data_IF_494122479674
#
_entry.id   IF_494122479674
#
_cell.length_a   1.000
_cell.length_b   1.000
_cell.length_c   1.000
_cell.angle_alpha   90.00
_cell.angle_beta   90.00
_cell.angle_gamma   90.00
#
_symmetry.space_group_name_H-M   'P 1'
#
loop_
_entity.id
_entity.type
_entity.pdbx_description
1 polymer ?
#
# COMPACT_ATOMS: atom_id res chain seq x y z
N UNK A 1 12.30 0.92 -11.35
CA UNK A 1 11.92 1.34 -9.38
C UNK A 1 11.07 -0.48 -9.45
N UNK A 2 11.75 -0.56 -8.16
CA UNK A 2 10.78 -1.75 -7.44
C UNK A 2 10.27 -1.56 -5.89
N UNK A 3 9.20 -1.76 -5.82
CA UNK A 3 8.38 -1.50 -4.78
C UNK A 3 8.06 -2.61 -3.98
N UNK A 4 8.08 -2.58 -2.71
CA UNK A 4 7.89 -3.68 -2.04
C UNK A 4 6.88 -3.34 -0.67
N UNK A 5 5.82 -3.94 -0.72
CA UNK A 5 4.77 -3.84 -0.13
C UNK A 5 4.73 -4.51 1.24
N UNK A 6 4.55 -4.49 2.33
CA UNK A 6 4.85 -4.94 3.72
C UNK A 6 3.82 -4.92 4.63
N UNK A 7 3.01 -5.82 5.14
CA UNK A 7 2.21 -5.56 6.15
C UNK A 7 2.81 -7.01 7.02
N UNK A 8 2.84 -6.22 8.34
CA UNK A 8 3.06 -6.51 9.50
C UNK A 8 2.01 -6.83 10.74
N UNK A 9 1.32 -8.52 10.75
CA UNK A 9 0.38 -8.46 11.70
C UNK A 9 1.29 -8.57 12.95
N UNK A 10 0.50 -8.23 14.14
CA UNK A 10 1.40 -7.71 15.47
C UNK A 10 0.28 -8.46 15.98
N UNK A 11 0.70 -9.53 17.28
CA UNK A 11 -0.26 -9.94 18.54
C UNK A 11 -0.74 -8.99 18.38
N UNK A 12 -1.90 -9.51 19.72
CA UNK A 12 -2.95 -7.88 19.90
C UNK A 12 -2.19 -6.95 21.22
N UNK A 13 -2.40 -5.67 21.18
CA UNK A 13 -1.42 -4.70 22.26
C UNK A 13 0.13 -4.45 21.68
N UNK A 14 0.57 -5.43 20.36
CA UNK A 14 2.19 -4.97 20.56
C UNK A 14 2.16 -3.91 19.26
N UNK A 15 1.06 -3.36 18.73
CA UNK A 15 1.19 -2.47 17.63
C UNK A 15 1.62 -1.22 17.98
N UNK A 16 1.92 -0.59 18.97
CA UNK A 16 2.43 0.67 19.94
C UNK A 16 4.19 -0.19 19.69
N UNK A 17 4.52 -1.28 20.13
CA UNK A 17 6.18 -1.47 20.39
C UNK A 17 6.42 -2.11 19.10
N UNK A 18 5.81 -2.46 18.05
CA UNK A 18 6.38 -2.24 16.48
C UNK A 18 6.46 -0.94 16.10
N UNK A 19 5.45 0.02 16.09
CA UNK A 19 5.68 1.61 15.81
C UNK A 19 6.52 2.11 16.62
N UNK A 20 7.07 2.16 18.08
CA UNK A 20 7.95 2.22 18.53
C UNK A 20 9.57 2.04 17.82
N UNK A 21 9.76 0.59 17.71
CA UNK A 21 10.77 0.12 16.95
C UNK A 21 10.96 0.93 15.60
N UNK A 22 10.15 0.82 14.83
CA UNK A 22 10.02 1.69 13.63
C UNK A 22 10.74 2.84 14.03
N UNK A 23 10.11 4.53 14.33
CA UNK A 23 10.27 5.03 14.75
C UNK A 23 11.84 5.30 15.54
N UNK A 24 12.28 4.75 16.16
CA UNK A 24 13.36 5.41 17.48
C UNK A 24 14.87 4.20 16.64
N UNK A 25 14.53 3.44 15.81
CA UNK A 25 15.40 2.72 15.26
C UNK A 25 15.36 1.92 13.67
N UNK A 26 14.92 1.50 13.96
CA UNK A 26 14.84 0.78 12.33
C UNK A 26 14.48 1.75 10.94
N UNK A 27 13.88 2.83 10.93
CA UNK A 27 13.78 4.06 9.94
C UNK A 27 15.33 4.92 9.61
N UNK A 28 16.33 4.72 10.82
CA UNK A 28 17.32 5.19 10.86
C UNK A 28 18.22 4.03 10.07
N UNK A 29 18.22 3.17 10.82
CA UNK A 29 18.59 1.83 9.75
C UNK A 29 18.46 1.77 8.69
N UNK A 30 17.27 2.08 7.84
CA UNK A 30 17.18 1.68 6.80
C UNK A 30 17.52 2.96 6.18
N UNK A 31 17.82 4.13 6.34
CA UNK A 31 18.40 5.41 6.05
C UNK A 31 19.91 4.76 5.69
N UNK A 32 20.60 4.57 6.22
CA UNK A 32 21.98 4.03 6.87
C UNK A 32 22.26 3.40 5.12
N UNK A 33 21.12 2.04 5.32
CA UNK A 33 21.66 1.00 4.24
C UNK A 33 21.14 1.78 2.78
N UNK A 34 20.24 2.74 2.79
CA UNK A 34 19.57 3.07 1.48
C UNK A 34 18.60 2.66 1.13
N UNK A 35 17.82 1.76 1.74
CA UNK A 35 16.83 1.48 1.39
C UNK A 35 15.29 2.88 1.39
N UNK A 36 15.05 2.97 0.08
CA UNK A 36 14.17 3.77 0.12
C UNK A 36 12.66 3.19 1.00
N UNK A 37 11.99 5.07 1.57
CA UNK A 37 10.92 4.76 2.26
C UNK A 37 9.70 5.42 1.61
N UNK A 38 8.33 4.78 1.13
CA UNK A 38 7.74 5.76 1.01
C UNK A 38 6.57 6.25 1.86
N UNK A 39 6.43 5.23 3.00
CA UNK A 39 5.16 5.37 3.77
C UNK A 39 4.95 4.23 4.50
N UNK A 40 4.76 4.73 6.02
CA UNK A 40 4.36 3.74 7.38
C UNK A 40 2.73 4.09 7.55
N UNK A 41 1.72 3.18 7.95
CA UNK A 41 0.46 3.51 8.39
C UNK A 41 -0.37 2.44 8.88
N UNK A 42 -0.85 2.70 10.03
CA UNK A 42 -1.84 1.91 10.56
C UNK A 42 -3.19 1.91 10.17
N UNK A 43 -3.89 0.77 10.33
CA UNK A 43 -4.92 0.41 9.46
C UNK A 43 -6.37 1.94 10.55
N UNK A 44 -6.86 2.58 10.12
CA UNK A 44 -7.56 3.55 10.99
C UNK A 44 -9.04 2.22 11.08
N UNK A 45 -9.83 1.94 9.49
CA UNK A 45 -10.65 0.88 9.29
C UNK A 45 -10.24 0.09 8.47
N UNK A 46 -10.09 -1.54 9.17
CA UNK A 46 -9.53 -2.05 8.46
C UNK A 46 -9.20 -3.40 9.59
N UNK A 47 -7.85 -4.01 9.49
CA UNK A 47 -7.77 -5.10 9.68
C UNK A 47 -6.99 -4.54 11.37
N UNK A 48 -7.12 -5.04 12.86
CA UNK A 48 -6.63 -4.23 14.41
C UNK A 48 -5.19 -5.23 13.95
N UNK A 49 -4.52 -4.27 15.03
CA UNK A 49 -2.91 -4.25 14.83
C UNK A 49 -2.19 -4.99 13.48
N UNK A 50 -2.45 -4.33 12.47
CA UNK A 50 -1.42 -4.25 11.67
C UNK A 50 -0.61 -2.59 11.53
N UNK A 51 0.27 -2.83 10.63
CA UNK A 51 1.37 -2.02 10.48
C UNK A 51 1.51 -2.29 8.97
N UNK A 52 1.43 -1.73 8.20
CA UNK A 52 1.16 -1.21 7.10
C UNK A 52 2.62 -0.60 6.10
N UNK A 53 3.05 -0.15 5.16
CA UNK A 53 4.61 0.08 4.58
C UNK A 53 5.08 -0.19 3.24
N UNK A 54 5.39 0.83 2.58
CA UNK A 54 6.05 0.72 1.46
C UNK A 54 7.61 0.88 1.10
N UNK A 55 8.42 -0.11 0.87
CA UNK A 55 9.70 0.46 0.70
C UNK A 55 9.97 0.39 -1.07
N UNK A 56 10.95 1.26 -1.43
CA UNK A 56 11.87 1.08 -2.94
C UNK A 56 12.74 0.84 -2.99
N UNK A 57 13.27 0.43 -3.68
CA UNK A 57 14.84 -0.08 -4.55
C UNK A 57 14.87 0.37 -6.05
N UNK A 58 16.59 0.42 -6.38
CA UNK A 58 15.89 0.38 -8.12
C UNK A 58 15.44 -0.91 -8.56
N UNK A 59 16.04 -2.36 -8.20
CA UNK A 59 15.41 -3.18 -8.78
C UNK A 59 15.65 -4.55 -7.40
N UNK A 60 15.70 -5.61 -7.89
CA UNK A 60 15.61 -6.60 -6.80
C UNK A 60 17.04 -7.22 -7.06
N UNK A 61 18.16 -6.52 -7.20
CA UNK A 61 19.29 -6.75 -7.02
C UNK A 61 19.57 -5.66 -6.19
N UNK A 62 19.25 -4.60 -5.98
CA UNK A 62 19.42 -3.11 -5.25
C UNK A 62 19.09 -4.20 -3.48
N UNK A 63 17.42 -4.69 -4.15
CA UNK A 63 16.43 -4.89 -2.71
C UNK A 63 17.36 -6.22 -1.60
N UNK A 64 18.40 -7.05 -2.60
CA UNK A 64 18.63 -8.32 -2.32
C UNK A 64 19.96 -7.67 -1.25
N UNK A 65 20.68 -6.57 -2.01
CA UNK A 65 21.86 -6.28 -1.45
C UNK A 65 21.60 -5.71 -0.35
N UNK A 66 20.78 -4.70 -0.35
CA UNK A 66 20.50 -3.95 0.83
C UNK A 66 19.47 -4.34 2.20
N UNK A 67 19.46 -5.07 1.71
CA UNK A 67 18.50 -5.86 2.58
C UNK A 67 19.22 -6.87 3.70
N UNK A 68 20.32 -7.74 2.74
CA UNK A 68 21.29 -8.88 3.69
C UNK A 68 21.69 -7.90 4.19
N UNK A 69 22.51 -6.80 4.07
CA UNK A 69 23.17 -5.50 4.49
C UNK A 69 22.91 -5.00 6.16
N UNK A 70 21.15 -4.90 6.02
CA UNK A 70 20.73 -4.75 6.87
C UNK A 70 20.09 -5.67 8.01
N UNK A 71 19.98 -7.19 7.52
CA UNK A 71 19.73 -8.16 8.11
C UNK A 71 20.77 -8.67 8.96
N UNK A 72 22.67 -8.36 8.66
CA UNK A 72 23.41 -8.40 8.85
C UNK A 72 23.71 -7.65 10.05
N UNK A 73 23.02 -6.47 10.16
CA UNK A 73 23.96 -5.14 10.86
C UNK A 73 23.26 -5.77 12.09
N UNK A 74 24.68 -5.45 13.07
CA UNK A 74 24.83 -5.49 14.57
C UNK A 74 23.62 -4.47 15.08
N UNK A 75 23.77 -3.61 15.18
CA UNK A 75 22.42 -2.54 15.80
C UNK A 75 21.14 -3.40 15.74
N UNK A 76 20.93 -3.84 14.43
CA UNK A 76 19.30 -4.21 14.02
C UNK A 76 19.40 -5.40 14.36
N UNK A 77 20.74 -6.44 15.04
CA UNK A 77 20.21 -7.47 15.80
C UNK A 77 19.92 -7.21 17.47
N UNK A 78 20.51 -6.29 17.86
CA UNK A 78 20.43 -5.57 19.40
C UNK A 78 19.30 -5.05 19.40
N UNK A 79 18.65 -4.21 18.43
CA UNK A 79 17.25 -3.29 18.64
C UNK A 79 16.30 -4.55 18.73
N UNK A 80 16.62 -5.66 17.98
CA UNK A 80 15.26 -7.18 17.39
C UNK A 80 15.17 -7.70 19.11
N UNK A 81 16.76 -7.66 19.74
CA UNK A 81 16.64 -8.74 20.31
C UNK A 81 16.07 -7.93 21.67
N UNK A 82 16.51 -7.20 22.54
CA UNK A 82 15.85 -6.26 23.26
C UNK A 82 14.50 -5.69 23.00
N UNK A 83 13.55 -5.65 21.70
CA UNK A 83 12.25 -5.46 21.94
C UNK A 83 11.42 -6.64 21.70
N UNK A 84 12.28 -7.81 21.50
CA UNK A 84 11.44 -8.96 21.67
C UNK A 84 11.75 -9.73 22.79
N UNK A 85 12.13 -9.19 24.00
CA UNK A 85 13.00 -9.94 24.90
C UNK A 85 11.75 -10.30 26.00
N UNK A 86 10.38 -9.59 25.98
CA UNK A 86 9.11 -10.14 26.31
C UNK A 86 8.31 -10.87 25.62
N UNK A 87 8.73 -11.60 24.11
CA UNK A 87 8.03 -12.24 23.13
C UNK A 87 8.09 -11.59 21.91
N UNK A 88 7.50 -12.46 20.75
CA UNK A 88 7.66 -11.47 18.86
C UNK A 88 6.51 -9.87 19.39
N UNK A 89 6.71 -9.42 18.87
CA UNK A 89 6.01 -8.22 18.36
C UNK A 89 5.67 -8.22 17.15
N UNK A 90 5.91 -8.49 16.16
CA UNK A 90 5.81 -9.19 14.67
C UNK A 90 5.07 -10.70 14.79
N UNK A 91 3.93 -11.23 14.66
CA UNK A 91 3.61 -12.55 14.43
C UNK A 91 3.08 -13.24 12.90
N UNK A 92 3.38 -11.63 11.87
CA UNK A 92 3.09 -12.36 10.94
C UNK A 92 3.48 -11.60 9.65
N UNK A 93 4.31 -11.48 8.69
CA UNK A 93 4.96 -10.64 7.90
C UNK A 93 4.29 -10.91 6.07
N UNK A 94 3.28 -10.16 5.77
CA UNK A 94 3.36 -10.41 4.12
C UNK A 94 3.61 -9.49 3.80
N UNK A 95 4.39 -9.77 2.71
CA UNK A 95 5.21 -8.94 1.22
C UNK A 95 4.75 -9.29 -0.13
N UNK A 96 4.77 -7.99 -0.87
CA UNK A 96 4.52 -8.38 -2.07
C UNK A 96 5.64 -7.47 -3.09
N UNK A 97 6.75 -7.95 -4.01
CA UNK A 97 7.23 -6.89 -5.09
C UNK A 97 6.11 -6.52 -5.63
N UNK A 98 6.25 -5.31 -6.35
CA UNK A 98 5.67 -4.79 -7.26
C UNK A 98 6.07 -3.02 -8.31
N UNK A 99 5.53 -3.27 -9.11
CA UNK A 99 6.29 -2.27 -9.91
C UNK A 99 5.29 -1.31 -10.58
N UNK A 100 5.02 0.54 -10.53
CA UNK A 100 4.67 1.24 -10.94
C UNK A 100 3.31 0.68 -12.62
N UNK A 101 2.46 0.75 -12.64
CA UNK A 101 1.47 0.63 -14.18
C UNK A 101 2.11 1.61 -14.71
N UNK A 102 1.94 1.55 -16.26
CA UNK A 102 2.27 2.76 -16.61
C UNK A 102 1.71 3.91 -16.70
N UNK A 103 0.17 3.91 -16.08
CA UNK A 103 -0.58 5.32 -16.04
C UNK A 103 -0.39 5.99 -14.54
N UNK A 104 0.18 5.37 -13.61
CA UNK A 104 0.23 5.70 -12.44
C UNK A 104 1.46 7.02 -12.05
N UNK A 105 0.64 7.75 -11.68
CA UNK A 105 1.61 8.68 -11.05
C UNK A 105 2.49 8.18 -10.09
N UNK A 106 3.75 9.35 -10.17
CA UNK A 106 4.77 9.12 -9.45
C UNK A 106 3.99 8.85 -7.65
N UNK A 107 4.13 8.02 -7.16
CA UNK A 107 3.63 8.23 -5.47
C UNK A 107 3.65 9.26 -4.33
N UNK A 108 2.59 10.24 -4.46
CA UNK A 108 2.98 10.75 -3.27
C UNK A 108 1.72 10.95 -2.31
N UNK A 109 2.67 11.09 -0.84
CA UNK A 109 1.58 10.48 0.33
C UNK A 109 1.11 12.12 0.91
N UNK A 110 0.32 12.82 0.70
CA UNK A 110 -0.08 14.26 1.57
C UNK A 110 -1.19 14.06 1.92
N UNK A 111 -2.07 13.42 1.67
CA UNK A 111 -3.38 13.68 2.53
C UNK A 111 -3.49 12.73 3.86
N UNK A 112 -4.45 13.09 4.77
CA UNK A 112 -4.64 12.97 5.96
C UNK A 112 -4.98 11.26 6.08
N UNK A 113 -5.51 10.60 5.16
CA UNK A 113 -5.77 9.47 5.51
C UNK A 113 -5.81 9.31 3.90
N UNK A 114 -5.09 8.10 4.10
CA UNK A 114 -5.21 6.86 2.43
C UNK A 114 -6.26 5.52 2.89
N UNK A 115 -6.56 5.22 1.35
CA UNK A 115 -7.15 3.93 0.85
C UNK A 115 -6.60 3.23 0.69
N UNK A 116 -5.98 2.21 0.82
CA UNK A 116 -5.50 1.10 0.01
C UNK A 116 -5.98 0.24 -0.50
N UNK A 117 -6.33 -0.21 -1.69
CA UNK A 117 -7.64 -1.16 -2.46
C UNK A 117 -6.70 -2.24 -3.09
N UNK A 118 -6.96 -3.14 -3.11
CA UNK A 118 -6.19 -4.64 -3.79
C UNK A 118 -7.48 -5.13 -4.74
N UNK A 119 -7.17 -5.21 -5.35
CA UNK A 119 -7.78 -6.30 -6.77
C UNK A 119 -7.37 -6.96 -7.36
N UNK A 120 -7.63 -8.04 -6.95
CA UNK A 120 -7.97 -9.43 -7.44
C UNK A 120 -8.48 -9.12 -8.87
N UNK A 121 -7.91 -9.08 -10.26
CA UNK A 121 -8.94 -9.17 -11.53
C UNK A 121 -9.60 -11.09 -11.94
N UNK A 122 -10.40 -11.10 -12.40
CA UNK A 122 -10.46 -12.19 -12.96
C UNK A 122 -9.32 -12.58 -13.86
N UNK A 123 -9.05 -13.90 -13.94
CA UNK A 123 -7.68 -14.72 -14.70
C UNK A 123 -7.72 -14.10 -16.27
N UNK A 124 -6.62 -13.08 -16.83
CA UNK A 124 -6.78 -12.62 -17.85
C UNK A 124 -7.52 -11.32 -18.45
N UNK A 125 -8.00 -10.94 -17.39
CA UNK A 125 -8.68 -9.18 -16.95
C UNK A 125 -8.18 -8.13 -16.40
N UNK A 126 -6.64 -8.45 -16.06
CA UNK A 126 -6.21 -7.65 -15.50
C UNK A 126 -5.85 -6.14 -16.62
N UNK A 127 -5.40 -6.48 -17.82
CA UNK A 127 -5.63 -5.54 -18.83
C UNK A 127 -6.43 -4.80 -18.98
N UNK A 128 -7.99 -5.56 -19.13
CA UNK A 128 -9.05 -4.46 -19.07
C UNK A 128 -9.54 -3.74 -17.46
N UNK A 129 -9.30 -4.18 -16.35
CA UNK A 129 -9.08 -3.40 -15.45
C UNK A 129 -8.02 -2.48 -15.34
N UNK A 130 -6.77 -2.27 -15.74
CA UNK A 130 -5.82 -1.45 -16.37
C UNK A 130 -6.24 -0.30 -17.51
N UNK A 131 -6.81 -0.53 -18.17
CA UNK A 131 -7.45 0.28 -19.07
C UNK A 131 -8.40 0.55 -18.94
N UNK A 132 -9.70 0.02 -17.96
CA UNK A 132 -10.51 1.33 -16.99
C UNK A 132 -9.96 2.10 -16.27
N UNK A 133 -9.21 1.62 -15.44
CA UNK A 133 -8.50 2.61 -14.57
C UNK A 133 -7.53 4.20 -15.13
N UNK A 134 -6.91 3.55 -16.52
CA UNK A 134 -5.80 4.81 -17.02
C UNK A 134 -6.94 5.80 -17.95
N UNK A 135 -7.90 5.09 -18.44
CA UNK A 135 -8.54 5.79 -19.95
C UNK A 135 -10.12 6.35 -19.11
N UNK A 136 -10.33 6.07 -17.38
CA UNK A 136 -11.43 6.65 -17.32
C UNK A 136 -11.57 6.89 -15.95
N UNK A 137 -11.22 6.01 -15.19
CA UNK A 137 -11.62 5.81 -13.40
C UNK A 137 -10.77 6.46 -12.75
N UNK A 138 -9.51 7.25 -12.67
CA UNK A 138 -8.62 8.33 -12.44
C UNK A 138 -9.07 9.73 -12.62
N UNK A 139 -9.93 9.70 -13.81
CA UNK A 139 -9.90 11.35 -14.20
C UNK A 139 -11.53 11.13 -13.75
N UNK A 140 -12.16 10.47 -13.30
CA UNK A 140 -13.62 10.39 -12.23
C UNK A 140 -13.19 10.21 -10.95
N UNK A 141 -12.05 9.69 -10.45
CA UNK A 141 -11.65 9.90 -9.33
C UNK A 141 -11.24 11.97 -9.18
N UNK A 142 -10.52 12.09 -9.40
CA UNK A 142 -9.89 13.61 -9.54
C UNK A 142 -11.91 14.53 -9.84
N UNK A 143 -12.32 14.27 -10.84
CA UNK A 143 -13.68 14.98 -10.50
C UNK A 143 -14.49 14.86 -9.28
N UNK A 144 -13.98 13.93 -8.47
CA UNK A 144 -14.71 13.99 -7.29
C UNK A 144 -14.11 13.89 -5.97
N UNK A 145 -12.89 14.53 -6.27
CA UNK A 145 -12.54 15.07 -5.32
C UNK A 145 -11.62 13.63 -4.36
N UNK A 146 -11.27 13.07 -5.34
CA UNK A 146 -10.70 11.61 -4.85
C UNK A 146 -8.65 11.42 -5.12
N UNK A 147 -8.04 11.86 -4.36
CA UNK A 147 -6.41 11.92 -4.79
C UNK A 147 -5.93 10.33 -5.61
N UNK A 148 -5.61 10.73 -6.84
CA UNK A 148 -4.53 9.31 -7.37
C UNK A 148 -3.12 9.09 -6.94
N UNK A 149 -3.16 8.54 -5.72
CA UNK A 149 -1.59 8.37 -5.11
C UNK A 149 -0.62 7.66 -6.02
N UNK A 150 -1.08 6.43 -6.10
CA UNK A 150 0.10 5.43 -6.90
C UNK A 150 -0.86 4.03 -7.40
N UNK A 151 -0.56 3.29 -8.41
CA UNK A 151 -1.21 1.72 -9.20
C UNK A 151 -0.04 1.27 -9.31
N UNK A 152 -0.03 0.07 -8.49
CA UNK A 152 0.89 -1.44 -8.61
C UNK A 152 0.25 -2.37 -9.18
N UNK A 153 1.06 -3.23 -9.95
CA UNK A 153 1.20 -4.71 -10.10
C UNK A 153 1.88 -5.35 -9.55
N UNK A 154 1.67 -6.66 -9.33
CA UNK A 154 2.60 -7.40 -8.76
C UNK A 154 3.67 -7.85 -9.87
N UNK A 155 4.87 -8.15 -9.32
CA UNK A 155 5.80 -8.62 -9.90
C UNK A 155 6.32 -9.94 -9.57
N UNK A 156 6.03 -10.20 -8.29
CA UNK A 156 6.29 -11.44 -7.30
C UNK A 156 5.18 -11.29 -5.86
N UNK A 157 4.46 -11.72 -5.84
CA UNK A 157 2.86 -11.94 -5.82
C UNK A 157 1.95 -12.82 -6.11
N UNK A 158 0.74 -11.93 -5.90
CA UNK A 158 -0.52 -12.68 -6.58
C UNK A 158 -0.46 -12.22 -7.70
N UNK A 159 -0.70 -13.06 -8.47
CA UNK A 159 -1.07 -12.77 -10.64
C UNK A 159 -2.29 -12.38 -10.51
N UNK A 160 -1.97 -11.63 -11.67
CA UNK A 160 -3.94 -10.40 -11.78
C UNK A 160 -4.38 -9.65 -11.10
N UNK A 161 -3.54 -9.35 -10.04
CA UNK A 161 -2.96 -7.90 -9.18
C UNK A 161 -3.31 -6.86 -9.44
N UNK A 162 -4.35 -5.72 -9.13
CA UNK A 162 -4.12 -4.39 -9.24
C UNK A 162 -3.77 -4.16 -7.62
N UNK A 163 -3.24 -3.49 -7.62
CA UNK A 163 -2.95 -3.06 -5.79
C UNK A 163 -3.14 -1.16 -6.04
N UNK A 164 -3.38 0.02 -5.17
CA UNK A 164 -3.53 1.35 -5.45
C UNK A 164 -4.18 1.84 -4.22
N UNK A 165 -3.04 3.06 -4.11
CA UNK A 165 -3.95 3.62 -3.08
C UNK A 165 -4.51 5.34 -3.58
N UNK A 166 -5.58 5.77 -2.71
CA UNK A 166 -5.94 7.02 -2.95
C UNK A 166 -6.30 7.47 -1.65
N UNK A 167 -6.33 8.87 -2.13
CA UNK A 167 -6.18 9.58 -0.68
C UNK A 167 -7.82 10.92 -0.34
N UNK A 168 -7.45 11.05 1.05
CA UNK A 168 -8.39 12.03 1.08
C UNK A 168 -8.46 12.53 2.29
N UNK A 169 -9.08 14.22 2.74
CA UNK A 169 -8.76 14.75 3.56
C UNK A 169 -9.01 14.53 4.91
N UNK A 170 -10.00 13.61 5.38
CA UNK A 170 -11.04 12.60 5.86
C UNK A 170 -11.69 11.90 5.80
N UNK A 171 -12.32 11.08 6.75
CA UNK A 171 -13.44 10.27 6.62
C UNK A 171 -14.62 10.29 6.38
N UNK A 172 -15.13 12.20 6.39
CA UNK A 172 -16.32 12.09 6.04
C UNK A 172 -16.14 12.90 4.30
N UNK A 173 -14.83 13.27 4.25
CA UNK A 173 -14.51 13.39 2.70
C UNK A 173 -14.46 12.55 1.93
N UNK A 174 -14.28 11.29 2.53
CA UNK A 174 -14.04 9.97 1.88
C UNK A 174 -15.68 9.52 1.49
N UNK A 175 -16.68 9.75 2.29
CA UNK A 175 -17.61 9.28 2.22
C UNK A 175 -18.36 9.81 0.87
N UNK A 176 -18.38 11.20 1.29
CA UNK A 176 -18.63 11.76 0.26
C UNK A 176 -18.58 11.95 -1.32
N UNK A 177 -16.85 11.58 -1.59
CA UNK A 177 -16.65 11.37 -2.54
C UNK A 177 -16.71 10.24 -3.42
N UNK A 178 -16.52 9.32 -2.33
CA UNK A 178 -16.95 8.06 -2.94
C UNK A 178 -18.65 7.53 -3.54
N UNK A 179 -19.07 8.29 -1.90
CA UNK A 179 -20.79 8.13 -2.61
C UNK A 179 -21.10 8.51 -4.31
N UNK A 180 -20.30 10.15 -4.45
CA UNK A 180 -20.64 10.63 -5.48
C UNK A 180 -20.22 10.16 -6.92
N UNK A 181 -19.23 9.56 -6.51
CA UNK A 181 -18.25 8.66 -7.49
C UNK A 181 -19.32 7.79 -8.27
N UNK A 182 -19.45 6.55 -6.99
CA UNK A 182 -20.73 5.65 -7.27
C UNK A 182 -21.72 6.16 -8.14
N UNK A 183 -22.27 6.80 -7.39
CA UNK A 183 -23.43 7.76 -8.59
C UNK A 183 -23.47 8.28 -9.81
N UNK A 184 -22.00 8.63 -10.27
CA UNK A 184 -22.08 9.07 -11.32
C UNK A 184 -22.32 8.40 -12.50
N UNK A 185 -22.92 8.98 -13.30
CA UNK A 185 -23.66 8.22 -14.85
C UNK A 185 -22.33 7.64 -15.49
N UNK A 186 -21.62 8.25 -15.69
CA UNK A 186 -20.45 8.40 -16.63
C UNK A 186 -19.46 6.67 -15.69
N UNK A 187 -19.37 7.14 -14.66
CA UNK A 187 -18.83 5.52 -14.14
C UNK A 187 -19.68 4.39 -14.69
N UNK A 188 -21.07 4.80 -14.06
CA UNK A 188 -22.11 3.39 -14.12
C UNK A 188 -21.91 2.99 -15.80
N UNK A 189 -21.97 4.12 -16.59
CA UNK A 189 -21.36 3.62 -17.96
C UNK A 189 -20.42 2.97 -18.01
N UNK A 190 -19.50 3.82 -18.04
CA UNK A 190 -17.89 3.29 -17.65
C UNK A 190 -17.45 1.50 -17.13
N UNK A 191 -18.24 1.54 -16.20
CA UNK A 191 -18.17 0.20 -15.37
C UNK A 191 -19.31 -0.90 -16.50
N UNK A 192 -20.29 -0.66 -16.39
CA UNK A 192 -21.07 -1.63 -17.31
C UNK A 192 -20.69 -2.24 -18.82
N UNK A 193 -19.93 -1.12 -19.37
CA UNK A 193 -19.16 -1.30 -20.72
C UNK A 193 -18.17 -1.88 -20.41
N UNK A 194 -16.84 -2.09 -19.44
CA UNK A 194 -16.37 -3.02 -19.70
C UNK A 194 -16.20 -4.64 -18.73
N UNK A 195 -17.65 -4.50 -18.24
CA UNK A 195 -18.00 -5.45 -18.00
C UNK A 195 -19.22 -6.56 -18.69
N UNK A 196 -19.53 -6.05 -19.86
CA UNK A 196 -20.40 -6.68 -20.95
C UNK A 196 -19.90 -8.12 -21.31
N UNK A 197 -18.57 -9.01 -20.97
CA UNK A 197 -18.33 -9.68 -21.11
C UNK A 197 -18.09 -10.65 -19.75
N UNK A 198 -18.79 -10.24 -18.69
CA UNK A 198 -18.48 -10.90 -17.40
C UNK A 198 -17.52 -9.45 -16.95
N UNK A 199 -17.88 -10.10 -15.21
CA UNK A 199 -16.50 -9.45 -14.09
C UNK A 199 -15.03 -8.91 -14.38
N UNK A 200 -14.71 -7.93 -14.32
CA UNK A 200 -13.11 -8.25 -14.48
C UNK A 200 -12.88 -7.57 -13.27
N UNK A 201 -13.28 -7.62 -12.29
CA UNK A 201 -12.43 -8.02 -10.82
C UNK A 201 -12.72 -9.22 -10.43
N UNK A 202 -12.85 -9.95 -9.83
CA UNK A 202 -13.39 -11.27 -8.99
C UNK A 202 -13.18 -11.39 -7.47
N UNK A 203 -11.93 -10.32 -6.89
CA UNK A 203 -12.40 -10.09 -5.37
C UNK A 203 -11.63 -8.38 -5.04
N UNK A 204 -12.09 -7.74 -4.13
CA UNK A 204 -11.49 -6.79 -3.63
C UNK A 204 -11.33 -6.52 -2.11
N UNK A 205 -10.32 -6.16 -2.18
CA UNK A 205 -9.80 -5.91 -0.53
C UNK A 205 -9.77 -3.55 -0.27
N UNK A 206 -10.10 -3.39 0.85
CA UNK A 206 -9.70 -1.90 1.22
C UNK A 206 -9.43 -1.84 2.69
N UNK A 207 -8.86 -1.17 2.91
CA UNK A 207 -8.81 -0.49 4.18
C UNK A 207 -7.93 0.94 4.14
N UNK A 208 -8.32 1.73 5.25
CA UNK A 208 -8.10 2.99 5.44
C UNK A 208 -7.15 3.38 6.16
N UNK A 209 -6.24 3.91 5.82
CA UNK A 209 -5.00 3.71 6.66
C UNK A 209 -4.93 5.33 6.94
N UNK A 210 -3.62 5.43 8.07
CA UNK A 210 -3.77 6.58 8.60
C UNK A 210 -2.16 6.62 8.86
N UNK A 211 -1.36 7.79 8.37
CA UNK A 211 0.07 8.21 8.56
C UNK A 211 0.48 7.79 9.89
N UNK A 212 1.64 6.81 10.30
CA UNK A 212 1.93 7.04 11.10
C UNK A 212 2.63 8.33 11.48
N UNK A 213 2.98 8.45 12.70
CA UNK A 213 3.68 9.86 13.23
C UNK A 213 5.33 10.15 12.82
N UNK A 214 5.71 9.19 12.38
CA UNK A 214 7.12 9.00 11.34
C UNK A 214 7.27 8.85 10.08
N UNK A 215 6.05 8.81 9.39
CA UNK A 215 5.81 8.14 7.81
C UNK A 215 6.71 9.56 7.58
N UNK A 216 7.32 9.38 6.23
CA UNK A 216 7.91 10.73 5.70
C UNK A 216 6.49 11.01 4.89
N UNK A 217 6.58 12.35 4.95
CA UNK A 217 5.80 13.38 4.12
C UNK A 217 6.30 14.52 3.29
#
# INVERSE_FOLDING_TARGET
MLYELRVYLTPPGKLAAINARFANHTIGIFKRFGIGIDGFWNDEIGRSNQLTYILNFEDMADREEKWNAFQADKEWAEVRAETEAKGPIVAKVLNSFMTLTPFSPQPVFKTAIQELRVYDAVPGRLPDLNNRFANHTMGLFEKHGIENVGYWTDLVGTSNRLTYMIGYPDLGARQKSWDNFQADPEWQRVRAASEENGPIVEVSYHSILKPTSYSPR
#
